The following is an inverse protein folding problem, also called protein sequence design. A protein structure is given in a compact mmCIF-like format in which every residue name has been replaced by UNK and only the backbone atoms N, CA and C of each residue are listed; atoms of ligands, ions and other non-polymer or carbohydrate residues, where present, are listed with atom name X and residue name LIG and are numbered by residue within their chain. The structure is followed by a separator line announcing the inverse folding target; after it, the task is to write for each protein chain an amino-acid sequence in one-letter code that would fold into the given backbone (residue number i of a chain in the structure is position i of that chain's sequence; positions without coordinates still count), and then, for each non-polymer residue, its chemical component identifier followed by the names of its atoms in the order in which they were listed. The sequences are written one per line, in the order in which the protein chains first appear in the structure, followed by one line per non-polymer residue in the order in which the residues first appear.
data_IF_751333877174
#
_entry.id   IF_751333877174
#
_cell.length_a   1.000
_cell.length_b   1.000
_cell.length_c   1.000
_cell.angle_alpha   90.00
_cell.angle_beta   90.00
_cell.angle_gamma   90.00
#
_symmetry.space_group_name_H-M   'P 1'
#
loop_
_entity.id
_entity.type
_entity.pdbx_description
1 polymer ?
#
# COMPACT_ATOMS: atom_id res chain seq x y z
N UNK A 1 7.16 10.64 10.97
CA UNK A 1 6.70 9.92 11.50
C UNK A 1 7.81 10.02 13.28
N UNK A 2 7.79 10.43 14.56
CA UNK A 2 8.65 9.76 15.00
C UNK A 2 8.97 8.41 14.81
N UNK A 3 10.63 8.64 15.40
CA UNK A 3 11.27 7.49 16.02
C UNK A 3 10.58 6.64 16.76
N UNK A 4 11.10 5.15 17.10
CA UNK A 4 10.91 4.39 18.13
C UNK A 4 11.03 4.62 19.16
N UNK A 5 10.61 4.76 20.54
CA UNK A 5 10.86 5.11 21.71
C UNK A 5 12.31 3.58 22.24
N UNK A 6 13.36 4.12 22.41
CA UNK A 6 14.09 2.52 23.09
C UNK A 6 13.23 2.58 24.48
N UNK A 7 13.83 1.14 24.77
CA UNK A 7 13.08 0.20 25.93
C UNK A 7 11.67 0.37 25.74
N UNK A 8 10.66 0.75 25.14
CA UNK A 8 9.39 0.90 24.96
C UNK A 8 8.87 -0.27 24.00
N UNK A 9 7.79 -1.36 23.66
CA UNK A 9 7.13 -2.01 22.31
C UNK A 9 7.19 -0.80 21.61
N UNK A 10 7.39 -1.55 20.42
CA UNK A 10 6.74 -1.20 19.35
C UNK A 10 5.00 -1.24 19.14
N UNK A 11 4.62 -0.59 18.38
CA UNK A 11 3.26 -0.37 18.11
C UNK A 11 2.82 -0.76 16.67
N UNK A 12 2.10 -1.12 16.55
CA UNK A 12 1.56 -1.68 14.73
C UNK A 12 0.14 -2.14 14.82
N UNK A 13 -0.86 -2.04 13.48
CA UNK A 13 -1.93 -2.48 13.45
C UNK A 13 -1.77 -4.18 13.92
N UNK A 14 -2.76 -4.83 15.05
CA UNK A 14 -2.53 -5.80 14.87
C UNK A 14 -3.62 -6.70 15.17
N UNK A 15 -4.26 -7.73 15.03
CA UNK A 15 -5.02 -8.76 14.71
C UNK A 15 -5.25 -9.35 16.29
N UNK A 16 -5.83 -9.39 17.56
CA UNK A 16 -5.75 -10.04 18.48
C UNK A 16 -7.04 -10.98 19.10
N UNK A 17 -6.95 -12.43 19.75
CA UNK A 17 -8.36 -12.74 20.57
C UNK A 17 -8.62 -12.58 21.74
N UNK A 18 -9.94 -12.01 21.74
CA UNK A 18 -10.15 -11.77 23.69
C UNK A 18 -9.99 -12.68 24.36
N UNK A 19 -9.19 -13.18 25.30
CA UNK A 19 -8.59 -13.98 26.70
C UNK A 19 -9.65 -13.62 27.29
N UNK A 20 -9.89 -13.05 27.80
CA UNK A 20 -10.98 -12.05 29.07
C UNK A 20 -11.69 -10.79 28.68
N UNK A 21 -12.18 -10.18 29.21
CA UNK A 21 -12.83 -8.98 29.32
C UNK A 21 -13.81 -8.81 30.16
N UNK A 22 -13.63 -7.33 30.88
CA UNK A 22 -14.47 -6.91 31.78
C UNK A 22 -15.22 -5.90 31.40
N UNK A 23 -15.04 -5.56 29.89
CA UNK A 23 -15.93 -4.22 28.75
C UNK A 23 -16.99 -5.26 28.04
N UNK A 24 -17.94 -5.00 28.38
CA UNK A 24 -19.55 -5.41 27.73
C UNK A 24 -19.76 -5.23 26.45
N UNK A 25 -18.52 -4.04 25.70
CA UNK A 25 -18.33 -4.26 24.29
C UNK A 25 -17.43 -5.72 23.85
N UNK A 26 -16.82 -6.27 24.71
CA UNK A 26 -16.42 -6.97 24.00
C UNK A 26 -16.08 -8.28 25.47
N UNK A 27 -16.64 -9.67 24.36
CA UNK A 27 -16.16 -11.26 24.66
C UNK A 27 -15.36 -12.13 24.24
N UNK A 28 -15.34 -12.78 25.57
CA UNK A 28 -14.00 -14.31 24.89
C UNK A 28 -14.60 -14.33 24.26
N UNK A 29 -13.42 -15.08 22.96
CA UNK A 29 -13.39 -15.58 21.78
C UNK A 29 -13.57 -14.84 20.42
N UNK A 30 -13.59 -12.97 20.99
CA UNK A 30 -14.18 -12.63 19.54
C UNK A 30 -12.93 -12.26 19.36
N UNK A 31 -11.99 -11.52 17.86
CA UNK A 31 -11.41 -11.30 17.71
C UNK A 31 -11.55 -9.58 17.56
N UNK A 32 -10.39 -8.65 17.87
CA UNK A 32 -10.15 -7.28 17.41
C UNK A 32 -9.21 -7.08 16.81
N UNK A 33 -9.14 -5.61 16.10
CA UNK A 33 -7.89 -5.20 15.63
C UNK A 33 -7.60 -3.67 16.06
N UNK A 34 -7.00 -3.26 16.48
CA UNK A 34 -6.22 -2.02 16.47
C UNK A 34 -4.78 -2.04 16.77
N UNK A 35 -4.24 -0.29 17.08
CA UNK A 35 -3.21 -0.05 17.35
C UNK A 35 -2.59 -0.94 18.55
N UNK A 36 -1.61 -1.73 18.73
CA UNK A 36 -1.22 -2.42 20.13
C UNK A 36 0.22 -2.32 20.26
N UNK A 37 0.58 -3.33 21.00
CA UNK A 37 2.13 -3.38 21.52
C UNK A 37 2.29 -4.59 20.61
N UNK A 38 3.62 -5.09 20.44
CA UNK A 38 4.02 -6.21 19.54
C UNK A 38 4.27 -7.15 21.10
N UNK A 39 3.31 -7.71 21.86
CA UNK A 39 3.38 -8.44 22.73
C UNK A 39 2.56 -9.91 22.40
N UNK A 40 2.52 -11.48 22.68
CA UNK A 40 1.85 -12.09 22.61
C UNK A 40 0.64 -12.03 23.61
N UNK A 41 0.56 -11.62 24.63
CA UNK A 41 -0.48 -11.24 25.79
C UNK A 41 -0.05 -9.34 25.98
N UNK A 42 -1.47 -8.90 26.56
CA UNK A 42 -1.52 -7.39 26.39
C UNK A 42 -3.07 -7.14 27.15
N UNK A 43 -2.90 -6.57 27.56
CA UNK A 43 -4.22 -5.61 28.70
C UNK A 43 -4.61 -4.37 27.69
N UNK A 44 -5.93 -4.07 27.12
CA UNK A 44 -6.35 -3.06 27.02
C UNK A 44 -7.65 -2.37 27.26
N UNK A 45 -7.80 -1.11 27.26
CA UNK A 45 -9.08 -0.69 27.47
C UNK A 45 -10.58 -0.85 26.71
N UNK A 46 -10.18 -0.89 25.77
CA UNK A 46 -11.20 -1.21 24.12
C UNK A 46 -11.25 0.04 23.87
N UNK A 47 -10.41 1.00 24.02
CA UNK A 47 -10.83 2.27 23.39
C UNK A 47 -9.88 1.69 22.38
N UNK A 48 -10.14 2.24 20.75
CA UNK A 48 -9.25 2.27 19.50
C UNK A 48 -9.46 0.71 18.41
N UNK A 49 -10.41 -0.29 19.73
CA UNK A 49 -10.24 -1.98 18.99
C UNK A 49 -11.65 -1.98 18.00
N UNK A 50 -11.64 -2.37 16.83
CA UNK A 50 -13.03 -2.38 16.55
C UNK A 50 -12.72 -4.14 16.57
N UNK A 51 -13.91 -4.68 16.27
CA UNK A 51 -14.07 -6.19 16.43
C UNK A 51 -13.95 -6.38 14.69
N UNK A 52 -13.60 -7.60 14.41
CA UNK A 52 -12.96 -8.40 13.33
C UNK A 52 -13.94 -9.93 13.08
N UNK A 53 -14.80 -9.81 12.20
CA UNK A 53 -15.58 -10.89 11.72
C UNK A 53 -14.90 -11.85 11.38
N UNK A 54 -13.88 -13.31 11.69
CA UNK A 54 -13.83 -14.15 10.87
C UNK A 54 -14.40 -14.84 9.71
N UNK A 55 -15.82 -14.49 10.26
CA UNK A 55 -16.99 -15.53 9.51
C UNK A 55 -16.87 -14.51 8.42
N UNK A 56 -16.33 -13.37 8.11
CA UNK A 56 -17.05 -12.52 6.91
C UNK A 56 -15.78 -12.69 5.52
N UNK A 57 -14.14 -12.91 6.21
CA UNK A 57 -13.20 -12.63 5.64
C UNK A 57 -11.88 -13.12 6.43
N UNK A 58 -10.98 -14.03 5.96
CA UNK A 58 -9.93 -14.51 6.88
C UNK A 58 -9.44 -13.15 7.85
N UNK A 59 -8.84 -13.97 8.77
CA UNK A 59 -8.09 -12.35 9.46
C UNK A 59 -7.27 -11.81 9.33
N UNK A 60 -6.42 -12.53 7.96
CA UNK A 60 -5.44 -11.82 7.55
C UNK A 60 -5.86 -10.49 7.12
N UNK A 61 -6.82 -10.51 5.65
CA UNK A 61 -7.50 -9.72 5.00
C UNK A 61 -7.71 -8.38 6.01
N UNK A 62 -7.88 -8.28 6.85
CA UNK A 62 -8.34 -6.95 7.57
C UNK A 62 -7.20 -6.46 8.22
N UNK A 63 -5.82 -6.98 8.35
CA UNK A 63 -4.45 -6.33 8.04
C UNK A 63 -3.93 -5.75 6.71
N UNK A 64 -4.69 -6.47 5.32
CA UNK A 64 -4.06 -6.46 4.36
C UNK A 64 -5.41 -5.19 3.65
N UNK A 65 -5.78 -6.14 2.72
CA UNK A 65 -6.63 -5.42 1.54
C UNK A 65 -8.20 -4.67 2.44
N UNK A 66 -8.48 -5.45 3.51
CA UNK A 66 -9.69 -4.66 4.15
C UNK A 66 -9.44 -3.63 5.43
N UNK A 67 -8.09 -3.78 5.37
CA UNK A 67 -7.27 -2.63 6.71
C UNK A 67 -7.00 -1.18 5.99
N UNK A 68 -5.83 -1.08 6.41
CA UNK A 68 -5.30 0.61 6.35
C UNK A 68 -4.65 0.19 4.86
N UNK A 69 -3.97 -0.69 4.45
CA UNK A 69 -3.34 -0.67 3.38
C UNK A 69 -4.33 -0.45 2.01
N UNK A 70 -5.40 -1.27 2.10
CA UNK A 70 -6.12 -1.94 1.22
C UNK A 70 -6.99 -0.04 0.90
N UNK A 71 -7.67 0.14 2.10
CA UNK A 71 -8.00 1.46 2.49
C UNK A 71 -7.11 2.98 1.66
N UNK A 72 -6.32 2.61 2.03
CA UNK A 72 -5.47 3.39 1.28
C UNK A 72 -5.27 3.85 -0.06
N UNK A 73 -5.28 2.34 -0.78
CA UNK A 73 -5.08 2.29 -2.02
C UNK A 73 -6.48 2.87 -2.81
N UNK A 74 -7.73 2.45 -2.12
CA UNK A 74 -9.12 2.89 -2.46
C UNK A 74 -9.00 4.42 -2.31
N UNK A 75 -8.89 4.78 -1.03
CA UNK A 75 -8.68 6.46 -0.85
C UNK A 75 -8.22 7.35 -1.93
N UNK A 76 -6.86 6.84 -1.44
CA UNK A 76 -5.71 8.18 -2.43
C UNK A 76 -6.16 7.84 -4.29
N UNK A 77 -6.42 6.58 -4.65
CA UNK A 77 -7.27 6.90 -6.53
C UNK A 77 -8.30 7.52 -5.97
N UNK A 78 -9.58 7.31 -4.97
CA UNK A 78 -10.61 7.82 -4.99
C UNK A 78 -10.67 9.71 -5.03
N UNK A 79 -9.53 9.71 -4.30
CA UNK A 79 -9.81 11.55 -3.54
C UNK A 79 -9.26 12.47 -4.42
N UNK A 80 -7.76 11.88 -4.63
CA UNK A 80 -6.68 12.23 -5.93
C UNK A 80 -6.62 11.91 -7.37
N UNK A 81 -6.26 10.51 -7.33
CA UNK A 81 -6.36 9.88 -8.58
C UNK A 81 -7.53 10.27 -9.90
N UNK A 82 -8.67 10.21 -8.74
CA UNK A 82 -10.31 10.60 -10.10
C UNK A 82 -9.71 10.03 -11.54
N UNK A 83 -9.46 7.99 -11.23
CA UNK A 83 -9.63 7.74 -12.43
C UNK A 83 -9.93 7.72 -13.14
N UNK A 84 -9.87 7.42 -14.75
CA UNK A 84 -10.91 7.53 -15.91
C UNK A 84 -10.61 6.48 -16.82
N UNK A 85 -11.56 5.77 -17.20
CA UNK A 85 -11.49 4.45 -18.42
C UNK A 85 -10.32 4.87 -19.45
N UNK A 86 -9.45 4.01 -19.46
CA UNK A 86 -8.30 4.11 -20.68
C UNK A 86 -7.78 4.94 -20.08
N UNK A 87 -6.96 5.38 -19.10
CA UNK A 87 -6.36 6.33 -18.83
C UNK A 87 -4.91 5.36 -18.55
N UNK A 88 -3.66 5.63 -18.42
CA UNK A 88 -2.83 4.99 -17.82
C UNK A 88 -2.31 5.45 -16.31
N UNK A 89 -2.78 4.43 -15.24
CA UNK A 89 -1.90 4.80 -14.07
C UNK A 89 -0.68 3.20 -14.35
N UNK A 90 0.24 4.25 -13.75
CA UNK A 90 1.80 3.71 -13.27
C UNK A 90 1.66 3.61 -11.38
N UNK A 91 2.24 2.34 -11.14
CA UNK A 91 2.43 2.17 -10.07
C UNK A 91 3.70 2.16 -9.23
N UNK A 92 4.87 2.51 -8.53
CA UNK A 92 5.58 1.80 -7.75
C UNK A 92 5.60 1.24 -6.49
N UNK A 93 5.89 -0.05 -6.24
CA UNK A 93 5.73 -0.68 -5.13
C UNK A 93 4.93 -1.68 -5.72
N UNK A 94 4.43 -1.72 -6.74
CA UNK A 94 3.48 -2.75 -7.25
C UNK A 94 2.88 -3.75 -6.78
N UNK A 95 3.91 -4.66 -6.19
CA UNK A 95 3.97 -6.08 -5.51
C UNK A 95 3.59 -6.07 -4.32
N UNK A 96 3.83 -4.84 -3.61
CA UNK A 96 3.27 -4.75 -2.11
C UNK A 96 1.79 -4.76 -1.66
N UNK A 97 1.82 -4.32 -0.60
CA UNK A 97 0.34 -4.39 -0.09
C UNK A 97 -0.59 -3.30 -0.37
N UNK A 98 -0.37 -2.00 -0.89
CA UNK A 98 -0.45 -1.08 -0.81
C UNK A 98 -0.59 -0.90 -2.63
N UNK A 99 0.51 -1.07 -3.48
CA UNK A 99 0.70 -1.09 -4.48
C UNK A 99 -0.13 -2.21 -5.51
N UNK A 100 -0.37 -3.63 -5.24
CA UNK A 100 -1.04 -4.59 -5.82
C UNK A 100 -2.94 -4.21 -5.81
N UNK A 101 -2.91 -3.56 -5.20
CA UNK A 101 -4.71 -3.20 -4.58
C UNK A 101 -4.89 -2.17 -5.54
N UNK A 102 -4.05 -1.17 -5.41
CA UNK A 102 -3.94 0.40 -6.53
C UNK A 102 -4.39 -0.48 -7.83
N UNK A 103 -3.21 -1.39 -8.37
CA UNK A 103 -3.18 -1.72 -9.82
C UNK A 103 -4.74 -2.48 -10.41
N UNK A 104 -5.24 -3.67 -9.37
CA UNK A 104 -6.40 -3.93 -9.07
C UNK A 104 -7.30 -3.20 -9.36
N UNK A 105 -7.46 -2.12 -8.32
CA UNK A 105 -8.46 -0.84 -8.48
C UNK A 105 -8.47 -0.34 -9.73
N UNK A 106 -6.97 -0.30 -10.06
CA UNK A 106 -7.07 0.48 -11.77
C UNK A 106 -7.79 -0.24 -12.88
N UNK A 107 -7.37 -1.66 -12.67
CA UNK A 107 -8.11 -2.16 -13.78
C UNK A 107 -9.11 -2.63 -13.36
N UNK A 108 -9.98 -2.67 -12.50
CA UNK A 108 -12.13 -2.35 -12.27
C UNK A 108 -12.15 -0.92 -13.15
N UNK A 109 -11.52 0.02 -13.39
CA UNK A 109 -11.88 1.35 -13.36
C UNK A 109 -11.32 1.20 -15.03
N UNK A 110 -10.99 0.29 -15.46
CA UNK A 110 -10.99 0.15 -16.91
C UNK A 110 -9.41 0.78 -16.95
N UNK A 111 -8.71 1.15 -16.53
CA UNK A 111 -7.35 1.92 -16.94
C UNK A 111 -6.26 0.85 -17.10
N UNK A 112 -4.94 1.13 -18.20
CA UNK A 112 -3.97 0.61 -18.55
C UNK A 112 -2.69 0.89 -17.46
N UNK A 113 -2.54 -0.41 -16.51
CA UNK A 113 -2.13 -0.61 -15.12
C UNK A 113 -0.53 -1.06 -15.84
N UNK A 114 0.48 0.17 -15.48
CA UNK A 114 1.75 -0.93 -15.31
C UNK A 114 2.34 -0.44 -14.38
N UNK A 115 3.12 -1.88 -13.30
CA UNK A 115 3.90 -1.71 -12.15
C UNK A 115 5.23 -1.93 -12.13
N UNK A 116 5.60 -1.18 -11.27
CA UNK A 116 7.57 -1.63 -10.94
C UNK A 116 7.26 -1.81 -9.67
N UNK A 117 8.36 -2.97 -9.79
CA UNK A 117 9.14 -4.19 -8.79
C UNK A 117 9.97 -4.30 -9.07
N UNK A 118 10.70 -4.81 -7.74
CA UNK A 118 12.11 -5.29 -7.91
C UNK A 118 12.70 -6.67 -8.18
N UNK A 119 12.04 -7.56 -8.80
CA UNK A 119 12.57 -8.50 -9.24
C UNK A 119 11.40 -9.20 -10.14
N UNK A 120 11.87 -9.98 -11.30
CA UNK A 120 11.11 -10.56 -12.12
C UNK A 120 9.72 -11.53 -11.49
N UNK A 121 10.09 -12.29 -10.35
CA UNK A 121 9.08 -12.66 -9.92
C UNK A 121 7.95 -12.38 -9.01
N UNK A 122 8.02 -10.60 -9.21
CA UNK A 122 7.77 -10.01 -8.73
C UNK A 122 6.51 -9.40 -9.81
N UNK A 123 7.19 -9.07 -10.64
CA UNK A 123 6.46 -8.91 -11.96
C UNK A 123 5.26 -9.47 -12.81
N UNK A 124 5.87 -11.00 -12.45
CA UNK A 124 4.56 -12.07 -13.05
C UNK A 124 3.66 -12.20 -12.08
N UNK A 125 4.31 -12.01 -10.59
CA UNK A 125 3.12 -12.02 -9.80
C UNK A 125 1.75 -10.81 -9.93
N UNK A 126 2.38 -9.79 -10.10
CA UNK A 126 1.69 -8.13 -10.12
C UNK A 126 0.67 -8.53 -11.72
N UNK A 127 1.02 -9.14 -12.98
CA UNK A 127 0.57 -9.80 -14.42
C UNK A 127 -0.65 -10.43 -14.13
N UNK A 128 -0.33 -11.68 -12.99
CA UNK A 128 -1.52 -12.54 -12.52
C UNK A 128 -2.73 -11.44 -11.84
N UNK A 129 -2.23 -10.44 -11.47
CA UNK A 129 -3.92 -9.09 -10.74
C UNK A 129 -3.92 -8.83 -11.81
N UNK A 130 -3.61 -9.00 -13.22
CA UNK A 130 -4.07 -8.00 -14.15
C UNK A 130 -3.58 -6.81 -14.82
N UNK A 131 -2.44 -6.72 -14.38
CA UNK A 131 -1.93 -5.82 -14.92
C UNK A 131 -1.21 -5.74 -16.04
N UNK A 132 -1.14 -4.84 -16.80
CA UNK A 132 -1.08 -4.75 -18.29
C UNK A 132 0.23 -5.30 -18.83
N UNK A 133 1.54 -4.12 -17.81
CA UNK A 133 3.11 -3.92 -18.14
C UNK A 133 3.54 -4.17 -16.48
N UNK A 134 4.87 -4.60 -16.51
CA UNK A 134 5.57 -4.32 -15.45
C UNK A 134 7.16 -3.84 -15.88
N UNK A 135 7.95 -3.44 -14.71
CA UNK A 135 9.05 -2.92 -15.00
C UNK A 135 9.85 -3.40 -13.93
N UNK A 136 10.91 -4.29 -14.02
CA UNK A 136 12.28 -4.37 -13.04
C UNK A 136 13.35 -3.44 -12.75
N UNK A 137 12.95 -2.55 -11.66
CA UNK A 137 13.37 -1.29 -11.93
C UNK A 137 15.30 -1.73 -11.57
N UNK A 138 15.77 -2.98 -11.28
CA UNK A 138 16.41 -3.53 -10.61
C UNK A 138 17.38 -3.64 -11.59
N UNK A 139 16.73 -4.04 -12.91
CA UNK A 139 17.36 -4.65 -14.22
C UNK A 139 17.12 -3.05 -15.47
N UNK A 140 16.97 -2.82 -15.07
CA UNK A 140 16.11 -1.95 -16.23
C UNK A 140 17.38 -0.42 -16.46
N UNK A 141 18.50 -0.15 -16.96
CA UNK A 141 19.58 0.28 -17.48
C UNK A 141 18.77 1.88 -16.68
N UNK A 142 17.76 2.61 -17.64
CA UNK A 142 17.34 4.21 -17.47
C UNK A 142 16.04 3.67 -17.37
N UNK A 143 15.01 3.87 -16.47
CA UNK A 143 13.44 3.85 -15.70
C UNK A 143 12.64 4.61 -16.47
N UNK A 144 13.60 5.93 -17.00
CA UNK A 144 12.46 6.95 -17.78
C UNK A 144 12.22 6.36 -19.09
N UNK A 145 13.56 6.10 -19.69
CA UNK A 145 13.28 4.80 -21.12
C UNK A 145 12.24 3.33 -20.99
N UNK A 146 12.23 2.98 -19.40
CA UNK A 146 11.84 1.76 -19.48
C UNK A 146 10.41 2.49 -19.15
N UNK A 147 10.26 3.38 -18.61
CA UNK A 147 8.52 4.04 -18.31
C UNK A 147 7.91 4.08 -19.55
N UNK A 148 8.37 4.91 -20.48
CA UNK A 148 8.58 5.42 -21.78
C UNK A 148 7.80 3.91 -22.62
N UNK A 149 8.49 3.40 -22.87
CA UNK A 149 8.53 1.77 -23.37
C UNK A 149 7.13 0.98 -22.73
N UNK A 150 7.27 1.46 -21.62
CA UNK A 150 5.57 0.52 -21.03
C UNK A 150 4.45 1.32 -20.85
N UNK A 151 4.57 2.54 -21.23
CA UNK A 151 3.27 3.68 -21.32
C UNK A 151 3.77 4.93 -22.41
N UNK A 152 3.68 3.94 -23.76
CA UNK A 152 3.96 4.59 -25.13
C UNK A 152 2.84 6.04 -25.37
N UNK A 153 1.92 6.19 -24.66
CA UNK A 153 1.00 7.15 -24.24
C UNK A 153 1.34 7.76 -23.15
N UNK A 154 2.21 7.84 -22.52
CA UNK A 154 2.40 8.76 -21.54
C UNK A 154 1.79 8.12 -20.06
N UNK A 155 2.09 9.03 -18.93
CA UNK A 155 1.12 8.41 -17.66
C UNK A 155 0.53 9.29 -17.31
N UNK A 156 -0.65 9.00 -17.28
CA UNK A 156 -2.05 9.85 -16.51
C UNK A 156 -2.27 9.93 -15.00
N UNK A 157 -1.76 8.83 -14.65
CA UNK A 157 -2.19 9.24 -12.86
C UNK A 157 -0.74 8.32 -12.34
N UNK A 158 0.00 8.60 -11.41
CA UNK A 158 1.31 8.11 -11.06
C UNK A 158 0.77 8.01 -9.30
N UNK A 159 0.30 6.58 -8.99
CA UNK A 159 0.62 6.38 -7.52
C UNK A 159 2.09 5.83 -6.76
N UNK A 160 2.50 6.86 -6.22
CA UNK A 160 3.69 6.81 -5.79
C UNK A 160 3.59 6.18 -4.04
N UNK A 161 4.57 4.93 -3.84
CA UNK A 161 5.00 4.21 -2.73
C UNK A 161 6.39 5.11 -2.61
N UNK A 162 7.25 5.25 -3.44
CA UNK A 162 8.66 5.13 -3.68
C UNK A 162 9.49 6.24 -3.36
N UNK A 163 8.80 7.35 -4.24
CA UNK A 163 9.64 8.23 -4.38
C UNK A 163 11.14 8.37 -4.66
N UNK A 164 11.88 9.31 -4.62
CA UNK A 164 13.30 9.24 -5.09
C UNK A 164 13.36 9.24 -6.57
N UNK A 165 14.34 8.07 -7.05
CA UNK A 165 14.37 8.44 -9.10
C UNK A 165 13.60 7.86 -9.63
N UNK A 166 12.80 6.59 -8.85
CA UNK A 166 11.54 6.38 -9.37
C UNK A 166 10.50 7.66 -9.85
N UNK A 167 10.33 8.20 -8.62
CA UNK A 167 9.09 9.19 -8.97
C UNK A 167 9.75 10.35 -10.43
N UNK A 168 11.16 10.82 -9.94
CA UNK A 168 12.05 11.58 -11.11
C UNK A 168 11.42 10.95 -12.61
N UNK A 169 11.88 9.64 -12.72
CA UNK A 169 11.75 9.17 -13.74
C UNK A 169 9.90 8.57 -14.67
N UNK A 170 9.11 8.81 -13.53
CA UNK A 170 7.52 8.86 -13.86
C UNK A 170 7.34 10.67 -13.80
N UNK A 171 8.07 11.53 -13.45
CA UNK A 171 7.05 13.29 -13.86
C UNK A 171 8.01 13.34 -15.22
N UNK A 172 8.86 12.17 -16.13
CA UNK A 172 9.18 12.66 -16.88
C UNK A 172 8.69 12.50 -18.10
N UNK A 173 7.67 11.31 -17.68
CA UNK A 173 7.00 10.58 -18.84
C UNK A 173 5.35 11.41 -18.33
N UNK A 174 4.77 11.97 -17.19
CA UNK A 174 3.68 12.38 -16.82
C UNK A 174 2.71 12.82 -17.91
N UNK A 175 1.82 12.96 -18.47
CA UNK A 175 0.96 13.27 -19.28
C UNK A 175 0.28 15.19 -18.77
N UNK A 176 0.63 15.58 -19.82
CA UNK A 176 -0.70 17.19 -19.49
C UNK A 176 -1.75 16.85 -18.66
N UNK A 177 -2.16 17.77 -17.34
CA UNK A 177 -3.13 17.63 -16.69
C UNK A 177 -3.12 15.49 -15.58
N UNK A 178 -2.02 15.37 -16.11
CA UNK A 178 -1.31 14.04 -15.28
C UNK A 178 -1.81 14.61 -13.75
N UNK A 179 -1.71 13.46 -12.55
CA UNK A 179 -2.15 13.48 -11.06
C UNK A 179 -0.69 12.48 -10.92
N UNK A 180 -0.49 12.80 -9.59
CA UNK A 180 0.70 12.02 -8.79
C UNK A 180 0.23 12.14 -7.63
N UNK A 181 -0.26 10.92 -7.03
CA UNK A 181 -0.13 10.00 -5.97
C UNK A 181 0.89 9.96 -4.74
N UNK A 182 1.17 11.23 -4.24
CA UNK A 182 2.53 10.64 -3.08
C UNK A 182 1.94 9.99 -1.92
N UNK A 183 1.93 8.85 -1.64
CA UNK A 183 1.41 7.86 -0.78
C UNK A 183 2.38 7.60 -0.10
N UNK A 184 3.82 7.33 -0.30
CA UNK A 184 4.55 7.00 0.62
C UNK A 184 6.12 7.26 -0.52
N UNK A 185 7.48 7.31 0.69
CA UNK A 185 8.58 7.48 0.13
C UNK A 185 9.61 6.45 0.38
N UNK A 186 9.08 5.12 0.52
CA UNK A 186 10.17 3.97 0.89
C UNK A 186 11.25 3.97 0.69
N UNK A 187 11.99 4.75 -0.05
CA UNK A 187 13.50 4.59 -0.69
C UNK A 187 13.87 5.76 0.11
N UNK A 188 13.45 6.32 0.94
CA UNK A 188 14.04 8.01 1.56
C UNK A 188 13.91 7.63 2.92
N UNK A 189 13.10 6.55 3.44
CA UNK A 189 13.24 6.48 5.03
C UNK A 189 14.07 6.42 5.70
N UNK A 190 14.93 5.56 5.36
CA UNK A 190 16.28 5.19 5.59
C UNK A 190 17.98 5.97 5.25
N UNK A 191 17.21 7.27 4.88
CA UNK A 191 18.09 8.18 4.22
C UNK A 191 18.91 9.28 5.38
N UNK A 192 20.23 8.73 5.33
CA UNK A 192 21.20 9.46 6.58
C UNK A 192 21.21 10.72 6.22
N UNK A 193 21.05 11.01 4.68
CA UNK A 193 21.31 12.67 4.50
C UNK A 193 19.94 12.99 3.64
N UNK A 194 19.79 14.87 3.53
CA UNK A 194 18.58 15.11 2.56
C UNK A 194 18.93 14.19 1.33
N UNK A 195 18.07 13.71 0.18
CA UNK A 195 18.35 13.41 -0.78
C UNK A 195 18.35 14.79 -1.80
N UNK A 196 19.52 14.72 -3.06
CA UNK A 196 19.49 15.52 -4.09
C UNK A 196 18.77 15.13 -5.15
N UNK A 197 17.74 15.94 -5.60
CA UNK A 197 17.05 15.28 -7.09
C UNK A 197 16.66 16.37 -7.87
N UNK A 198 16.50 16.47 -9.40
CA UNK A 198 15.70 17.29 -10.36
C UNK A 198 14.70 18.16 -9.75
N UNK A 199 14.97 19.45 -10.09
CA UNK A 199 13.66 20.86 -9.71
C UNK A 199 12.65 20.42 -10.73
N UNK A 200 11.30 19.89 -9.98
CA UNK A 200 10.31 19.19 -10.94
C UNK A 200 9.25 20.37 -11.28
N UNK A 201 9.77 21.54 -10.55
CA UNK A 201 8.48 22.82 -10.52
C UNK A 201 8.41 23.16 -12.31
N UNK A 202 8.99 23.09 -13.31
CA UNK A 202 9.03 23.37 -14.23
C UNK A 202 8.19 22.28 -15.24
N UNK A 203 8.06 21.08 -15.12
CA UNK A 203 7.35 19.88 -15.15
C UNK A 203 5.98 19.94 -15.02
N UNK A 204 5.93 20.41 -13.43
CA UNK A 204 4.58 20.55 -12.79
C UNK A 204 3.60 21.58 -13.44
N UNK A 205 4.13 23.07 -13.35
CA UNK A 205 3.94 24.10 -14.41
C UNK A 205 3.59 24.16 -16.41
N UNK A 206 4.53 23.52 -16.35
CA UNK A 206 4.73 23.10 -17.82
C UNK A 206 3.07 21.81 -18.36
N UNK A 207 2.96 21.16 -17.48
CA UNK A 207 2.10 19.91 -17.32
C UNK A 207 0.40 19.86 -16.89
N UNK A 208 0.61 20.76 -16.54
CA UNK A 208 -0.54 21.22 -15.33
C UNK A 208 -0.73 20.39 -14.12
N UNK A 209 0.10 19.81 -13.47
CA UNK A 209 -0.12 18.33 -13.23
C UNK A 209 -0.26 18.76 -11.88
N UNK A 210 -0.82 17.75 -10.89
CA UNK A 210 -1.90 17.88 -9.88
C UNK A 210 -0.66 16.47 -9.15
N UNK A 211 0.34 17.32 -7.94
CA UNK A 211 1.31 16.33 -7.20
C UNK A 211 0.50 15.72 -5.72
N UNK A 212 0.48 15.41 -5.18
CA UNK A 212 -1.00 15.47 -3.51
C UNK A 212 -0.20 14.80 -3.15
N UNK A 213 0.20 14.34 -1.69
CA UNK A 213 0.78 14.04 -0.82
C UNK A 213 -0.83 13.98 0.31
N UNK A 214 -0.86 12.16 0.89
CA UNK A 214 -1.80 12.46 1.94
C UNK A 214 -1.21 11.98 3.07
N UNK A 215 -2.15 11.77 3.96
CA UNK A 215 -1.88 10.67 5.22
C UNK A 215 -3.55 10.09 5.04
N UNK A 216 -3.31 8.57 5.07
CA UNK A 216 -5.06 7.80 5.65
C UNK A 216 -5.80 8.34 6.37
N UNK A 217 -5.03 8.98 7.32
CA UNK A 217 -6.24 9.21 9.04
C UNK A 217 -6.65 10.46 8.39
N UNK A 218 -6.54 11.22 7.43
CA UNK A 218 -7.50 12.70 6.96
C UNK A 218 -8.24 12.10 7.00
N UNK A 219 -8.68 10.83 5.99
CA UNK A 219 -9.98 10.04 5.50
C UNK A 219 -10.84 9.42 6.36
N UNK A 220 -10.65 9.28 8.00
CA UNK A 220 -10.80 8.19 9.05
C UNK A 220 -12.46 8.27 8.13
N UNK A 221 -13.07 8.67 8.11
CA UNK A 221 -14.92 8.96 8.02
C UNK A 221 -15.25 8.53 7.17
N UNK A 222 -13.90 8.48 6.19
CA UNK A 222 -14.59 7.47 4.55
C UNK A 222 -13.89 6.01 4.92
N UNK A 223 -13.83 5.22 5.92
CA UNK A 223 -13.57 3.98 6.01
C UNK A 223 -14.26 3.14 6.02
N UNK A 224 -14.98 3.59 6.79
CA UNK A 224 -16.56 2.54 6.07
C UNK A 224 -17.16 2.21 4.82
N UNK A 225 -17.05 3.32 3.96
CA UNK A 225 -17.49 3.19 2.48
C UNK A 225 -16.59 2.55 1.91
N UNK A 226 -15.50 2.78 2.00
CA UNK A 226 -14.26 1.75 1.13
C UNK A 226 -14.32 0.82 2.14
N UNK A 227 -14.37 0.12 3.17
CA UNK A 227 -13.97 -1.40 3.25
C UNK A 227 -15.25 -2.24 2.66
N UNK A 228 -16.07 -1.15 3.17
CA UNK A 228 -17.64 -2.13 2.19
C UNK A 228 -17.01 -2.51 0.55
N UNK A 229 -16.80 -0.91 -0.07
CA UNK A 229 -16.63 -1.29 -1.73
C UNK A 229 -15.59 -2.57 -1.62
N UNK A 230 -14.69 -2.44 -0.80
CA UNK A 230 -13.29 -3.54 -1.00
C UNK A 230 -13.73 -4.80 -0.74
N UNK A 231 -14.50 -4.97 0.41
CA UNK A 231 -15.57 -6.37 0.66
C UNK A 231 -16.21 -6.71 -0.62
N UNK A 232 -16.55 -5.62 -1.13
CA UNK A 232 -17.67 -6.31 -2.07
C UNK A 232 -17.00 -6.73 -3.39
N UNK A 233 -15.46 -5.91 -3.84
CA UNK A 233 -14.70 -6.45 -4.96
C UNK A 233 -14.27 -7.90 -4.67
N UNK A 234 -13.81 -8.32 -3.43
CA UNK A 234 -13.66 -9.35 -2.68
C UNK A 234 -14.31 -10.68 -3.22
N UNK A 235 -15.28 -10.34 -2.62
CA UNK A 235 -16.77 -11.25 -2.60
C UNK A 235 -17.12 -11.74 -4.21
N UNK A 236 -16.66 -10.71 -5.32
CA UNK A 236 -17.11 -10.88 -6.62
C UNK A 236 -15.37 -11.23 -6.91
N UNK A 237 -14.83 -11.56 -7.00
CA UNK A 237 -13.57 -12.04 -7.72
C UNK A 237 -12.79 -11.32 -8.10
N UNK A 238 -13.16 -9.93 -7.84
CA UNK A 238 -12.49 -8.87 -8.57
C UNK A 238 -11.39 -7.95 -7.97
N UNK A 239 -10.98 -8.26 -6.53
CA UNK A 239 -10.06 -7.91 -6.20
C UNK A 239 -9.54 -9.42 -4.88
N UNK A 240 -8.27 -9.19 -5.17
CA UNK A 240 -7.05 -10.81 -5.09
C UNK A 240 -6.14 -9.99 -4.13
N UNK A 241 -5.85 -10.76 -3.05
CA UNK A 241 -4.35 -10.07 -2.27
C UNK A 241 -3.22 -11.14 -2.09
N UNK A 242 -2.26 -10.85 -1.66
CA UNK A 242 -1.29 -11.75 -1.11
C UNK A 242 -0.39 -10.96 -0.13
N UNK A 243 0.07 -12.17 0.60
CA UNK A 243 0.95 -12.03 1.87
C UNK A 243 1.77 -13.29 2.15
N UNK A 244 2.53 -12.51 2.97
CA UNK A 244 3.50 -13.37 3.45
C UNK A 244 3.98 -13.31 4.79
N UNK A 245 3.88 -14.27 5.24
CA UNK A 245 3.58 -14.73 6.53
C UNK A 245 4.60 -15.85 7.27
N UNK A 246 4.78 -14.94 8.10
CA UNK A 246 6.40 -15.57 9.27
C UNK A 246 5.57 -16.22 10.34
N UNK A 247 5.70 -17.22 11.41
CA UNK A 247 5.35 -17.65 12.42
C UNK A 247 6.47 -17.78 13.36
N UNK A 248 5.91 -16.97 14.30
CA UNK A 248 6.33 -17.07 15.65
C UNK A 248 6.92 -15.70 16.14
N UNK A 249 6.86 -15.39 17.34
CA UNK A 249 6.79 -13.99 17.91
C UNK A 249 8.36 -13.19 17.73
N UNK A 250 9.62 -14.28 17.88
CA UNK A 250 10.65 -14.00 17.34
C UNK A 250 11.06 -13.37 16.34
N UNK A 251 10.33 -13.96 15.52
CA UNK A 251 10.20 -13.53 13.81
C UNK A 251 9.78 -11.86 13.75
N UNK A 252 9.70 -11.40 14.28
CA UNK A 252 8.56 -10.11 14.40
C UNK A 252 10.08 -8.93 14.01
N UNK A 253 10.93 -8.90 14.48
CA UNK A 253 12.11 -7.48 14.38
C UNK A 253 12.51 -8.11 12.28
N UNK A 254 12.97 -9.39 12.52
CA UNK A 254 13.20 -10.36 10.82
C UNK A 254 12.28 -9.69 9.58
N UNK A 255 10.63 -9.90 10.18
CA UNK A 255 9.73 -9.24 9.17
C UNK A 255 9.56 -7.99 8.85
N UNK A 256 9.87 -7.36 9.88
CA UNK A 256 10.33 -6.08 9.45
C UNK A 256 11.07 -5.66 8.83
N UNK A 257 12.35 -6.10 8.84
CA UNK A 257 13.81 -5.52 8.26
C UNK A 257 13.44 -5.98 6.66
N UNK A 258 13.05 -7.46 6.58
CA UNK A 258 12.67 -7.75 5.34
C UNK A 258 11.59 -7.24 4.42
N UNK A 259 10.86 -5.88 5.04
CA UNK A 259 10.07 -4.77 4.15
C UNK A 259 11.04 -4.08 3.44
N UNK A 260 12.20 -3.20 4.16
CA UNK A 260 13.03 -2.17 3.36
C UNK A 260 13.88 -3.45 2.28
N UNK A 261 13.93 -4.73 3.04
CA UNK A 261 14.83 -5.36 1.79
C UNK A 261 14.27 -5.69 0.39
N UNK A 262 12.96 -5.43 0.85
CA UNK A 262 11.95 -5.76 -0.43
C UNK A 262 11.57 -7.50 -0.61
N UNK A 263 11.59 -8.38 0.28
CA UNK A 263 11.49 -9.76 0.30
C UNK A 263 10.23 -10.45 0.79
N UNK A 264 9.38 -9.06 1.27
CA UNK A 264 8.00 -9.34 0.97
C UNK A 264 6.77 -9.53 -0.28
N UNK A 265 6.11 -10.53 -0.48
CA UNK A 265 4.94 -10.33 -1.61
C UNK A 265 3.51 -10.18 -0.51
N UNK A 266 3.13 -9.13 -1.31
CA UNK A 266 2.17 -8.24 -0.68
C UNK A 266 2.33 -7.73 0.73
N UNK A 267 1.24 -8.08 1.92
CA UNK A 267 0.84 -8.16 3.12
C UNK A 267 2.05 -8.48 3.77
N UNK A 268 3.16 -8.37 4.28
CA UNK A 268 3.86 -8.93 5.31
C UNK A 268 3.09 -8.74 6.72
N UNK A 269 2.91 -10.11 7.53
CA UNK A 269 2.20 -10.18 8.89
C UNK A 269 3.06 -11.86 9.70
N UNK A 270 3.18 -11.31 10.78
CA UNK A 270 3.81 -12.09 11.80
C UNK A 270 2.55 -12.81 12.68
N UNK A 271 2.35 -14.01 12.50
CA UNK A 271 1.55 -14.72 13.18
C UNK A 271 2.44 -15.74 14.39
N UNK A 272 1.75 -15.41 15.59
CA UNK A 272 2.36 -15.67 16.95
C UNK A 272 1.04 -16.25 17.65
#
# INVERSE_FOLDING_TARGET
IPPFKLDEPIESTIIAEVMESKNSNFKKGEFVSGLLKWKEYQTATGNGLNKVNKDAAPLTAYLGVLGLTGITAYLGLKKIGDLKKGETLLVSGAAGAVGSVVGQIGKIMGCKVVGIAGSDEKIERIKEFGFNEGINYKTADDMKKAIAAACPNGVDVYFDNVGGEILDAALANINKFGRVINCGAISLYNAEKTPIGPRHEGTLIKKSVLMQGFTIMDYVKDFGPAINQLSTWLKDDKLKYSETIMEGFENVPQAFINLFEGKNKGKMIVKV
#
